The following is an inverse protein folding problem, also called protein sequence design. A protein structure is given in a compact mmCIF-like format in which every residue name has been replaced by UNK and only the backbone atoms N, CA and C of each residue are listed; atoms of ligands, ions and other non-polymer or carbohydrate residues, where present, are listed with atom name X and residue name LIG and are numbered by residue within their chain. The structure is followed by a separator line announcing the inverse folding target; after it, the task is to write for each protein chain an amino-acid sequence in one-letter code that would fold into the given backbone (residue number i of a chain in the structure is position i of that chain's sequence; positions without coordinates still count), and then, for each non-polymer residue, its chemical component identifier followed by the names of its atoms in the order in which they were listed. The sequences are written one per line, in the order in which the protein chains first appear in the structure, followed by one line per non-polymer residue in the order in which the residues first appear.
data_IF_092340778953
#
_entry.id   IF_092340778953
#
_cell.length_a   1.000
_cell.length_b   1.000
_cell.length_c   1.000
_cell.angle_alpha   90.00
_cell.angle_beta   90.00
_cell.angle_gamma   90.00
#
_symmetry.space_group_name_H-M   'P 1'
#
loop_
_entity.id
_entity.type
_entity.pdbx_description
1 polymer ?
#
# COMPACT_ATOMS: atom_id res chain seq x y z
N UNK A 1 7.55 -22.03 -5.41
CA UNK A 1 6.55 -21.11 -5.05
C UNK A 1 6.20 -20.06 -5.96
N UNK A 2 4.61 -19.91 -6.47
CA UNK A 2 4.34 -19.22 -7.64
C UNK A 2 2.97 -18.11 -6.97
N UNK A 3 3.03 -16.88 -7.50
CA UNK A 3 1.75 -16.36 -7.59
C UNK A 3 0.72 -16.49 -8.68
N UNK A 4 -0.50 -16.73 -8.26
CA UNK A 4 -1.78 -17.25 -8.64
C UNK A 4 -2.67 -15.80 -9.11
N UNK A 5 -2.15 -14.65 -8.85
CA UNK A 5 -2.81 -13.89 -9.42
C UNK A 5 -1.66 -12.67 -8.62
N UNK A 6 -2.47 -11.20 -9.66
CA UNK A 6 -1.73 -10.18 -8.81
C UNK A 6 -2.33 -9.87 -7.65
N UNK A 7 -1.55 -9.31 -6.62
CA UNK A 7 -1.42 -8.62 -5.22
C UNK A 7 -0.98 -7.75 -4.69
N UNK A 8 -1.07 -8.00 -3.22
CA UNK A 8 -0.24 -7.83 -2.41
C UNK A 8 0.71 -9.14 -1.40
N UNK A 9 2.05 -8.94 -1.54
CA UNK A 9 2.69 -10.68 -1.18
C UNK A 9 2.57 -10.35 0.19
N UNK A 10 1.98 -11.05 1.49
CA UNK A 10 2.29 -11.22 2.87
C UNK A 10 3.22 -12.51 3.14
N UNK A 11 3.70 -11.78 4.03
CA UNK A 11 5.00 -13.12 4.29
C UNK A 11 4.89 -13.16 5.92
N UNK A 12 4.21 -14.42 6.55
CA UNK A 12 4.35 -14.49 7.99
C UNK A 12 5.99 -14.90 8.32
N UNK A 13 6.56 -13.84 8.53
CA UNK A 13 7.69 -13.54 9.16
C UNK A 13 7.89 -15.14 10.15
N UNK A 14 7.37 -14.88 11.02
CA UNK A 14 7.35 -15.69 12.15
C UNK A 14 7.04 -17.36 11.87
N UNK A 15 6.34 -17.58 11.00
CA UNK A 15 6.47 -18.74 10.22
C UNK A 15 7.15 -19.32 9.63
N UNK A 16 8.37 -18.41 8.75
CA UNK A 16 9.08 -18.85 7.77
C UNK A 16 10.82 -18.64 9.10
N UNK A 17 10.40 -17.98 9.70
CA UNK A 17 11.52 -18.25 10.70
C UNK A 17 11.44 -19.13 11.44
N UNK A 18 10.75 -19.53 11.96
CA UNK A 18 10.21 -21.46 12.80
C UNK A 18 10.76 -22.25 12.04
N UNK A 19 10.70 -22.11 10.39
CA UNK A 19 10.89 -23.03 9.57
C UNK A 19 12.52 -23.28 9.23
N UNK A 20 12.88 -22.18 9.34
CA UNK A 20 14.48 -22.03 9.31
C UNK A 20 14.93 -22.25 9.88
N UNK A 21 14.48 -22.25 11.61
CA UNK A 21 15.50 -23.23 12.38
C UNK A 21 15.49 -24.54 12.60
N UNK A 22 14.46 -25.23 11.89
CA UNK A 22 14.96 -26.54 11.61
C UNK A 22 15.66 -26.74 10.86
N UNK A 23 16.45 -27.64 11.12
CA UNK A 23 17.57 -28.60 10.38
C UNK A 23 17.60 -29.06 9.17
N UNK A 24 18.30 -28.87 7.80
CA UNK A 24 18.22 -29.04 6.74
C UNK A 24 17.25 -28.05 5.72
N UNK A 25 15.88 -27.83 6.45
CA UNK A 25 14.94 -27.11 5.53
C UNK A 25 15.36 -25.72 5.40
N UNK A 26 15.27 -25.05 4.26
CA UNK A 26 15.51 -23.56 4.10
C UNK A 26 14.07 -22.83 3.21
N UNK A 27 13.40 -21.55 3.68
CA UNK A 27 12.53 -20.93 3.11
C UNK A 27 13.17 -19.70 2.49
N UNK A 28 13.11 -19.09 1.62
CA UNK A 28 13.44 -17.92 1.45
C UNK A 28 12.71 -17.21 0.25
N UNK A 29 12.55 -15.88 0.53
CA UNK A 29 11.05 -14.92 0.08
C UNK A 29 11.47 -14.16 -0.43
N UNK A 30 10.57 -13.32 -1.24
CA UNK A 30 10.49 -12.33 -1.52
C UNK A 30 10.07 -11.33 -0.27
N UNK A 31 10.51 -9.64 -0.29
CA UNK A 31 9.88 -9.26 1.09
C UNK A 31 8.12 -8.92 1.26
N UNK A 32 8.12 -8.78 2.66
CA UNK A 32 6.90 -8.60 2.95
C UNK A 32 6.38 -7.29 2.23
N UNK A 33 4.87 -7.09 2.02
CA UNK A 33 4.28 -5.88 1.42
C UNK A 33 4.52 -5.85 0.33
N UNK A 34 5.30 -6.82 -0.97
CA UNK A 34 6.10 -6.50 -2.37
C UNK A 34 4.68 -6.74 -3.16
N UNK A 35 4.00 -5.54 -4.23
CA UNK A 35 3.28 -5.84 -4.78
C UNK A 35 4.09 -6.79 -6.02
N UNK A 36 3.13 -8.03 -6.29
CA UNK A 36 3.49 -9.32 -7.19
C UNK A 36 2.70 -9.30 -8.35
N UNK A 37 2.86 -10.15 -9.49
CA UNK A 37 2.26 -10.60 -10.52
C UNK A 37 2.23 -11.43 -10.46
N UNK A 38 1.03 -11.94 -10.96
CA UNK A 38 0.79 -13.56 -11.36
C UNK A 38 1.96 -14.37 -12.29
N UNK A 39 2.50 -15.42 -11.84
CA UNK A 39 3.49 -16.30 -11.92
C UNK A 39 4.92 -15.46 -11.62
N UNK A 40 4.79 -14.65 -10.77
CA UNK A 40 5.96 -14.62 -10.48
C UNK A 40 6.51 -15.09 -8.85
N UNK A 41 7.78 -15.61 -8.85
CA UNK A 41 8.04 -16.33 -7.84
C UNK A 41 8.51 -15.81 -6.38
N UNK A 42 7.32 -16.30 -5.54
CA UNK A 42 7.44 -15.53 -4.32
C UNK A 42 8.06 -16.10 -3.81
N UNK A 43 8.55 -17.14 -3.34
CA UNK A 43 10.00 -18.01 -2.79
C UNK A 43 9.98 -19.27 -3.46
N UNK A 44 11.19 -19.43 -2.73
CA UNK A 44 11.99 -20.86 -3.09
C UNK A 44 11.97 -21.41 -1.49
N UNK A 45 12.21 -23.12 -1.74
CA UNK A 45 12.47 -24.10 -0.55
C UNK A 45 13.08 -25.43 -0.98
N UNK A 46 14.14 -25.43 -0.28
CA UNK A 46 15.18 -26.54 -0.22
C UNK A 46 15.48 -27.15 0.74
N UNK A 47 16.23 -27.96 0.47
CA UNK A 47 16.86 -28.89 1.99
C UNK A 47 18.41 -28.95 1.47
N UNK A 48 19.05 -28.98 2.74
CA UNK A 48 20.48 -28.70 2.12
C UNK A 48 20.71 -29.87 1.78
N UNK A 49 20.94 -31.29 2.00
CA UNK A 49 21.44 -32.15 2.14
C UNK A 49 20.63 -33.17 0.69
N UNK A 50 20.76 -33.87 -0.15
CA UNK A 50 20.81 -34.89 -1.12
C UNK A 50 19.26 -35.48 -0.86
N UNK A 51 19.68 -36.09 0.49
CA UNK A 51 18.57 -37.02 1.23
C UNK A 51 17.92 -36.16 2.39
N UNK A 52 16.91 -36.16 3.06
CA UNK A 52 16.53 -35.85 4.62
C UNK A 52 15.61 -36.81 5.02
N UNK A 53 15.77 -37.40 6.27
CA UNK A 53 14.99 -38.24 6.95
C UNK A 53 12.92 -37.64 6.63
N UNK A 54 12.18 -38.52 6.47
CA UNK A 54 10.77 -38.25 6.37
C UNK A 54 10.16 -36.80 7.56
N UNK A 55 11.01 -37.10 8.70
CA UNK A 55 10.63 -36.51 10.02
C UNK A 55 10.96 -35.40 9.95
N UNK A 56 12.23 -34.66 9.41
CA UNK A 56 12.65 -33.29 9.41
C UNK A 56 11.56 -32.50 8.19
N UNK A 57 10.71 -32.97 7.09
CA UNK A 57 10.19 -32.44 6.29
C UNK A 57 8.64 -32.50 6.88
N UNK A 58 8.78 -33.55 7.70
CA UNK A 58 6.76 -33.48 8.64
C UNK A 58 6.92 -32.62 9.79
N UNK A 59 7.95 -32.10 10.21
CA UNK A 59 7.99 -31.02 11.30
C UNK A 59 7.70 -29.62 10.85
N UNK A 60 8.74 -29.55 8.99
CA UNK A 60 8.00 -28.17 8.87
C UNK A 60 7.23 -27.83 8.25
N UNK A 61 6.23 -29.07 7.60
CA UNK A 61 4.98 -29.38 7.02
C UNK A 61 4.05 -28.72 8.46
N UNK A 62 4.32 -29.45 10.00
CA UNK A 62 3.61 -29.51 10.82
C UNK A 62 3.69 -27.67 11.02
N UNK A 63 4.69 -27.04 11.36
CA UNK A 63 5.13 -25.76 11.72
C UNK A 63 4.40 -24.61 10.76
N UNK A 64 4.52 -25.04 9.20
CA UNK A 64 3.84 -24.17 8.50
C UNK A 64 1.93 -24.68 8.39
N UNK A 65 1.40 -25.78 8.96
CA UNK A 65 0.15 -25.91 9.36
C UNK A 65 -0.09 -24.92 10.59
N UNK A 66 0.70 -25.32 12.03
CA UNK A 66 -0.08 -24.56 13.02
C UNK A 66 0.37 -22.97 12.71
N UNK A 67 0.81 -22.44 11.81
CA UNK A 67 0.98 -21.30 11.57
C UNK A 67 -0.23 -20.43 10.85
N UNK A 68 -1.28 -21.77 10.15
CA UNK A 68 -2.16 -20.87 9.43
C UNK A 68 -1.73 -20.58 8.19
N UNK A 69 -1.38 -20.14 7.95
CA UNK A 69 -0.34 -19.21 6.34
C UNK A 69 1.22 -19.11 6.94
N UNK A 70 2.22 -19.43 5.72
CA UNK A 70 2.74 -19.00 5.67
C UNK A 70 3.43 -17.91 4.96
N UNK A 71 2.88 -17.56 3.44
CA UNK A 71 2.62 -16.92 2.28
C UNK A 71 1.22 -16.65 1.82
N UNK A 72 1.02 -15.60 1.36
CA UNK A 72 -0.58 -15.27 0.85
C UNK A 72 -0.22 -14.05 0.05
N UNK A 73 -0.93 -13.93 -1.19
CA UNK A 73 -1.33 -12.94 -1.76
C UNK A 73 -2.53 -11.95 -1.81
N UNK A 74 -2.58 -11.10 -1.32
CA UNK A 74 -4.02 -10.23 -1.10
C UNK A 74 -4.28 -9.84 -2.34
N UNK A 75 -5.28 -9.70 -3.09
CA UNK A 75 -5.77 -9.16 -4.44
C UNK A 75 -5.77 -7.57 -4.19
N UNK A 76 -5.63 -6.73 -4.81
CA UNK A 76 -5.76 -5.01 -4.66
C UNK A 76 -7.17 -5.17 -4.85
N UNK A 77 -7.86 -4.14 -4.06
CA UNK A 77 -9.30 -3.52 -4.04
C UNK A 77 -9.53 -2.52 -4.84
N UNK A 78 -10.57 -2.50 -5.74
CA UNK A 78 -10.85 -1.29 -6.72
C UNK A 78 -11.27 -0.70 -6.09
N UNK A 79 -10.93 1.03 -5.98
CA UNK A 79 -11.50 2.26 -5.07
C UNK A 79 -11.97 2.89 -6.05
N UNK A 80 -12.87 3.87 -5.37
CA UNK A 80 -13.17 5.11 -6.06
C UNK A 80 -12.32 6.31 -5.32
N UNK A 81 -11.19 6.73 -6.29
CA UNK A 81 -10.20 7.85 -5.81
C UNK A 81 -10.53 9.26 -6.10
N UNK A 82 -10.65 9.95 -4.95
CA UNK A 82 -10.49 11.49 -5.54
C UNK A 82 -9.35 12.00 -4.95
N UNK A 83 -8.71 13.43 -5.60
CA UNK A 83 -7.86 13.84 -5.45
C UNK A 83 -7.61 15.80 -4.90
N UNK A 84 -6.94 15.86 -3.73
CA UNK A 84 -7.73 17.48 -3.79
C UNK A 84 -5.58 17.52 -4.22
N UNK A 85 -5.50 18.51 -5.07
CA UNK A 85 -4.26 19.24 -5.29
C UNK A 85 -4.23 20.52 -4.75
N UNK A 86 -3.28 20.99 -4.07
CA UNK A 86 -3.59 22.02 -3.10
C UNK A 86 -1.95 23.00 -3.55
N UNK A 87 -1.93 24.06 -3.48
CA UNK A 87 -1.22 25.05 -3.93
C UNK A 87 -1.70 25.97 -4.89
N UNK A 88 -1.07 27.63 -4.21
CA UNK A 88 -1.97 28.56 -4.81
C UNK A 88 -1.20 28.84 -6.02
N UNK A 89 -0.27 28.42 -6.78
CA UNK A 89 0.29 28.53 -7.74
C UNK A 89 -0.08 27.47 -9.04
N UNK A 90 -0.85 25.96 -8.49
CA UNK A 90 -1.08 25.40 -9.64
C UNK A 90 -2.95 26.22 -9.72
N UNK A 91 -3.49 26.25 -8.27
CA UNK A 91 -4.69 26.88 -8.41
C UNK A 91 -4.59 28.07 -9.99
N UNK A 92 -4.14 29.06 -9.48
CA UNK A 92 -4.13 30.12 -10.20
C UNK A 92 -3.51 29.98 -11.96
N UNK A 93 -3.08 28.67 -12.09
CA UNK A 93 -2.80 28.08 -13.51
C UNK A 93 -1.51 28.84 -13.84
N UNK A 94 -0.55 29.61 -12.39
CA UNK A 94 0.75 29.67 -12.57
C UNK A 94 1.74 28.81 -13.20
N UNK A 95 1.74 27.95 -12.35
CA UNK A 95 2.47 26.03 -13.21
C UNK A 95 1.70 25.47 -13.64
N UNK A 96 2.13 24.34 -14.55
CA UNK A 96 1.33 23.65 -14.73
C UNK A 96 1.43 22.32 -13.57
N UNK A 97 0.09 21.44 -13.65
CA UNK A 97 -0.07 20.48 -12.74
C UNK A 97 0.57 19.53 -12.78
N UNK A 98 1.57 18.96 -12.46
CA UNK A 98 2.49 17.63 -12.56
C UNK A 98 1.83 16.79 -11.67
N UNK A 99 1.20 16.51 -10.59
CA UNK A 99 0.22 15.88 -9.64
C UNK A 99 -0.29 14.80 -10.53
N UNK A 100 -1.48 15.37 -10.77
CA UNK A 100 -2.47 15.18 -11.26
C UNK A 100 -2.45 13.39 -12.42
N UNK A 101 -1.07 13.63 -13.36
CA UNK A 101 -0.62 12.62 -14.64
C UNK A 101 -0.40 11.11 -13.50
N UNK A 102 0.67 12.01 -12.64
CA UNK A 102 1.45 11.08 -11.83
C UNK A 102 0.37 10.06 -11.21
N UNK A 103 -0.61 10.81 -10.11
CA UNK A 103 -1.58 10.05 -9.12
C UNK A 103 -2.35 9.46 -10.08
N UNK A 104 -3.03 9.94 -11.44
CA UNK A 104 -4.28 8.79 -12.25
C UNK A 104 -3.57 7.59 -12.69
N UNK A 105 -2.24 7.60 -13.38
CA UNK A 105 -1.21 6.57 -13.71
C UNK A 105 -0.91 5.31 -12.49
N UNK A 106 -0.97 5.77 -11.13
CA UNK A 106 -0.76 5.01 -9.78
C UNK A 106 -1.93 3.91 -9.44
N UNK A 107 -3.62 5.24 -9.60
CA UNK A 107 -4.45 4.92 -8.88
C UNK A 107 -4.64 3.79 -10.15
N UNK A 108 -4.49 3.98 -11.59
CA UNK A 108 -5.07 2.74 -12.60
C UNK A 108 -4.44 1.79 -12.55
N UNK A 109 -3.44 1.77 -11.85
CA UNK A 109 -1.96 0.45 -12.04
C UNK A 109 -2.76 -0.51 -10.90
N UNK A 110 -2.96 -0.20 -9.82
CA UNK A 110 -4.13 -0.53 -9.25
C UNK A 110 -5.13 -1.10 -9.24
N UNK A 111 -5.47 -0.84 -10.51
CA UNK A 111 -7.17 -1.32 -10.98
C UNK A 111 -8.37 -0.47 -10.16
N UNK A 112 -7.97 0.72 -9.43
CA UNK A 112 -8.89 1.67 -9.50
C UNK A 112 -9.08 2.92 -9.87
N UNK A 113 -10.03 3.65 -10.02
CA UNK A 113 -10.37 4.80 -10.76
C UNK A 113 -10.26 6.28 -9.83
N UNK A 114 -9.99 6.76 -10.59
CA UNK A 114 -10.07 8.38 -10.27
C UNK A 114 -11.65 8.66 -10.50
N UNK A 115 -12.60 9.19 -9.51
CA UNK A 115 -13.35 10.09 -9.26
C UNK A 115 -13.70 11.06 -9.90
N UNK A 116 -12.75 12.09 -9.08
CA UNK A 116 -12.39 13.37 -9.50
C UNK A 116 -11.28 13.98 -9.09
N UNK A 117 -10.91 14.81 -9.87
CA UNK A 117 -8.93 15.81 -9.07
C UNK A 117 -9.56 17.06 -9.08
N UNK A 118 -9.75 17.83 -8.07
CA UNK A 118 -10.00 19.24 -7.45
C UNK A 118 -8.77 20.06 -7.23
N UNK A 119 -8.61 20.72 -7.46
CA UNK A 119 -7.80 22.17 -6.79
C UNK A 119 -8.00 22.71 -5.64
N UNK A 120 -7.39 23.54 -5.02
CA UNK A 120 -7.46 23.98 -4.22
C UNK A 120 -6.18 24.84 -3.94
N UNK A 121 -6.50 26.60 -3.37
CA UNK A 121 -5.53 27.36 -2.91
C UNK A 121 -5.24 26.98 -1.56
N UNK A 122 -4.03 27.38 -1.29
CA UNK A 122 -3.39 27.32 0.10
C UNK A 122 -4.21 28.21 1.62
N UNK A 123 -5.55 27.34 1.47
CA UNK A 123 -6.75 27.95 2.10
C UNK A 123 -7.77 26.70 2.55
N UNK A 124 -7.57 27.04 4.23
CA UNK A 124 -7.71 25.67 5.27
C UNK A 124 -9.36 25.40 4.97
N UNK A 125 -10.13 26.60 4.35
CA UNK A 125 -11.45 26.30 4.69
C UNK A 125 -11.79 25.25 3.27
N UNK A 126 -11.37 25.99 2.27
CA UNK A 126 -11.63 25.55 0.40
C UNK A 126 -10.70 24.07 1.17
N UNK A 127 -9.63 23.67 1.46
CA UNK A 127 -9.40 22.46 1.06
C UNK A 127 -10.04 21.51 1.87
N UNK A 128 -10.73 21.98 2.98
CA UNK A 128 -11.43 20.89 4.10
C UNK A 128 -12.89 20.81 3.63
N UNK A 129 -13.50 21.58 2.90
CA UNK A 129 -14.73 21.50 2.08
C UNK A 129 -14.47 20.74 0.71
N UNK A 130 -13.76 20.70 0.20
CA UNK A 130 -13.30 19.77 -1.37
C UNK A 130 -13.10 18.65 -0.95
N UNK A 131 -12.43 18.09 -0.39
CA UNK A 131 -12.05 16.94 1.15
C UNK A 131 -13.22 16.15 1.29
N UNK A 132 -14.81 17.17 1.75
CA UNK A 132 -15.84 16.99 2.34
C UNK A 132 -16.93 16.24 0.92
N UNK A 133 -16.65 17.23 -0.09
CA UNK A 133 -17.64 17.56 -1.23
C UNK A 133 -16.93 15.60 -2.13
N UNK A 134 -15.67 15.42 -2.17
CA UNK A 134 -15.23 13.88 -2.13
C UNK A 134 -15.90 13.18 -1.88
N UNK A 135 -15.56 13.14 -0.43
CA UNK A 135 -16.14 11.88 0.08
C UNK A 135 -17.77 11.61 0.01
N UNK A 136 -18.15 12.81 0.05
CA UNK A 136 -19.68 12.93 -0.20
C UNK A 136 -19.59 12.50 -1.80
N UNK A 137 -19.52 12.42 -2.77
CA UNK A 137 -19.93 12.00 -4.08
C UNK A 137 -19.49 10.82 -3.92
N UNK A 138 -19.14 9.79 -2.83
CA UNK A 138 -18.79 8.61 -2.66
C UNK A 138 -17.07 8.19 -3.01
N UNK A 139 -16.17 8.68 -2.88
CA UNK A 139 -14.73 8.97 -2.57
C UNK A 139 -14.22 7.97 -1.79
N UNK A 140 -13.97 6.86 -1.47
CA UNK A 140 -13.20 5.46 -1.09
C UNK A 140 -12.01 6.20 -0.55
N UNK A 141 -11.45 6.53 -1.24
CA UNK A 141 -10.06 6.85 -0.78
C UNK A 141 -9.89 8.28 -1.20
N UNK A 142 -9.27 9.09 -0.87
CA UNK A 142 -8.94 10.62 -1.02
C UNK A 142 -7.54 10.91 -0.69
N UNK A 143 -6.48 11.77 -1.55
CA UNK A 143 -5.26 12.04 -1.85
C UNK A 143 -5.61 13.19 -1.47
N UNK A 144 -4.62 14.22 -0.95
CA UNK A 144 -3.97 15.24 -0.88
C UNK A 144 -2.61 15.48 -1.30
N UNK A 145 -2.32 16.47 -2.29
CA UNK A 145 -1.39 16.55 -2.66
C UNK A 145 -0.43 17.98 -2.31
N UNK A 146 0.54 18.56 -1.80
CA UNK A 146 0.81 20.17 -1.65
C UNK A 146 0.42 20.51 -0.05
N UNK A 147 1.07 21.65 0.31
CA UNK A 147 1.18 22.39 1.73
C UNK A 147 0.99 21.26 2.54
N UNK A 148 2.40 20.15 2.79
CA UNK A 148 2.23 19.27 4.05
C UNK A 148 3.67 18.74 4.25
N UNK A 149 4.74 20.05 3.81
CA UNK A 149 6.00 20.10 4.37
C UNK A 149 6.20 20.58 5.99
N UNK A 150 7.37 21.33 6.24
CA UNK A 150 7.51 21.58 7.39
C UNK A 150 6.98 23.44 7.81
N UNK A 151 6.78 23.64 6.91
CA UNK A 151 6.61 25.34 6.97
C UNK A 151 4.94 25.42 7.82
N UNK A 152 5.71 27.05 8.28
CA UNK A 152 4.20 26.79 9.00
C UNK A 152 3.06 27.09 8.04
N UNK A 153 3.07 27.45 7.33
CA UNK A 153 1.92 27.80 6.19
C UNK A 153 1.33 26.71 5.32
N UNK A 154 2.02 25.61 6.07
CA UNK A 154 1.62 24.09 5.07
C UNK A 154 0.03 23.92 6.25
N UNK A 155 -0.95 24.26 5.39
CA UNK A 155 -2.76 23.93 5.77
C UNK A 155 -2.59 22.50 6.02
N UNK A 156 -2.29 21.76 4.76
CA UNK A 156 -3.42 20.32 4.38
C UNK A 156 -3.59 19.56 5.44
N UNK A 157 -2.27 19.02 6.48
CA UNK A 157 -2.67 18.12 7.42
C UNK A 157 -3.61 19.09 8.52
N UNK A 158 -3.82 20.33 9.01
CA UNK A 158 -4.77 20.33 9.52
C UNK A 158 -6.24 20.40 8.85
N UNK A 159 -6.47 20.75 7.66
CA UNK A 159 -7.38 20.90 6.52
C UNK A 159 -8.21 19.31 6.62
N UNK A 160 -7.49 18.50 6.51
CA UNK A 160 -7.43 17.21 6.81
C UNK A 160 -8.50 16.75 7.81
N UNK A 161 -8.11 17.43 9.24
CA UNK A 161 -8.65 17.14 10.36
C UNK A 161 -10.10 18.18 10.47
N UNK A 162 -9.94 19.06 9.85
CA UNK A 162 -11.01 19.97 10.06
C UNK A 162 -12.29 19.62 8.76
N UNK A 163 -11.99 18.88 7.99
CA UNK A 163 -12.75 17.94 7.34
C UNK A 163 -13.52 16.68 8.25
N UNK A 164 -13.26 16.55 8.97
CA UNK A 164 -13.40 15.53 10.72
C UNK A 164 -13.02 13.91 10.08
N UNK A 165 -11.30 14.34 9.77
CA UNK A 165 -10.48 12.85 9.40
C UNK A 165 -9.52 12.77 10.93
N UNK A 166 -9.65 11.61 11.74
CA UNK A 166 -8.21 11.34 12.61
C UNK A 166 -7.26 11.62 11.85
N UNK A 167 -6.18 12.14 12.14
CA UNK A 167 -4.52 11.84 12.06
C UNK A 167 -4.01 10.75 12.71
N UNK A 168 -4.29 9.43 11.94
CA UNK A 168 -3.49 8.17 12.29
C UNK A 168 -1.82 8.06 12.78
N UNK A 169 -1.38 8.59 11.68
CA UNK A 169 -0.10 8.81 11.70
C UNK A 169 0.66 10.14 10.97
N UNK A 170 1.33 10.72 11.53
CA UNK A 170 2.55 12.18 11.03
C UNK A 170 3.50 11.99 10.74
N UNK A 171 4.08 12.52 9.60
CA UNK A 171 5.44 11.80 9.07
C UNK A 171 5.51 11.06 8.51
N UNK A 172 6.87 10.95 7.63
CA UNK A 172 7.98 9.87 6.87
C UNK A 172 7.79 8.93 7.32
N UNK A 173 7.75 7.83 6.60
CA UNK A 173 7.53 6.36 7.18
C UNK A 173 8.87 5.66 6.76
#
# INVERSE_FOLDING_TARGET
IFAEHDGLLKVNKEAVNRINELPYVIVSTLPDNMRVKKGDMLAGTKVIPLVVDAADIEEAEKVASEAGWVLEVKPFQKKKVGCVITGSEVFYNRIPDAFAPVITEKVESYGSEILEITYAPDDLETISQKIIDLRNKGAELIFTTGGMSVDPDDLTPTAIKHAGAEIVKYGAA
#
